data_IF_825337609140
#
_entry.id   IF_825337609140
#
_cell.length_a   1.000
_cell.length_b   1.000
_cell.length_c   1.000
_cell.angle_alpha   90.00
_cell.angle_beta   90.00
_cell.angle_gamma   90.00
#
_symmetry.space_group_name_H-M   'P 1'
#
loop_
_entity.id
_entity.type
_entity.pdbx_description
1 polymer ?
#
# COMPACT_ATOMS: atom_id res chain seq x y z
N UNK A 1 -14.42 -1.41 34.98
CA UNK A 1 -14.96 -2.82 35.29
C UNK A 1 -14.22 -3.56 36.42
N UNK A 2 -15.15 -3.80 37.12
CA UNK A 2 -14.72 -4.69 38.27
C UNK A 2 -14.45 -5.84 37.70
N UNK A 3 -13.34 -6.86 38.17
CA UNK A 3 -13.17 -8.30 38.57
C UNK A 3 -12.52 -8.47 39.58
N UNK A 4 -12.96 -9.50 39.97
CA UNK A 4 -12.04 -10.44 41.55
C UNK A 4 -11.01 -9.07 42.30
N UNK A 5 -11.59 -7.89 42.19
CA UNK A 5 -10.93 -7.22 43.23
C UNK A 5 -9.80 -6.39 42.46
N UNK A 6 -9.40 -6.38 41.20
CA UNK A 6 -8.57 -5.38 40.65
C UNK A 6 -9.33 -4.53 39.51
N UNK A 7 -8.73 -3.05 39.15
CA UNK A 7 -9.65 -2.64 37.80
C UNK A 7 -8.96 -3.21 36.90
N UNK A 8 -9.51 -3.81 35.78
CA UNK A 8 -9.19 -4.25 34.56
C UNK A 8 -8.92 -2.90 33.05
N UNK A 9 -9.49 -2.13 33.60
CA UNK A 9 -9.96 -1.10 32.67
C UNK A 9 -10.42 0.25 33.19
N UNK A 10 -9.36 0.97 33.76
CA UNK A 10 -10.37 2.71 33.90
C UNK A 10 -10.03 3.64 32.35
N UNK A 11 -11.28 4.44 32.03
CA UNK A 11 -11.46 4.72 31.40
C UNK A 11 -11.31 6.24 31.73
N UNK A 12 -10.65 6.86 31.14
CA UNK A 12 -10.81 8.48 31.96
C UNK A 12 -11.39 9.37 30.61
N UNK A 13 -12.69 9.25 31.55
CA UNK A 13 -14.19 10.36 30.64
C UNK A 13 -13.78 11.46 31.45
N UNK A 14 -14.80 12.40 30.27
CA UNK A 14 -14.48 14.06 30.60
C UNK A 14 -13.89 15.16 30.57
N UNK A 15 -12.69 15.18 30.27
CA UNK A 15 -11.42 15.31 30.19
C UNK A 15 -10.93 16.60 29.40
N UNK A 16 -10.47 17.63 30.08
CA UNK A 16 -9.98 18.82 29.21
C UNK A 16 -8.57 18.99 29.41
N UNK A 17 -8.05 19.45 27.94
CA UNK A 17 -6.66 19.97 27.83
C UNK A 17 -6.11 21.46 28.70
N UNK A 18 -5.21 21.69 29.39
CA UNK A 18 -4.38 22.55 29.50
C UNK A 18 -5.30 24.27 28.99
N UNK A 19 -5.93 23.69 28.12
CA UNK A 19 -6.57 25.04 26.79
C UNK A 19 -8.00 25.14 27.64
N UNK A 20 -8.32 24.19 28.41
CA UNK A 20 -9.76 23.69 28.92
C UNK A 20 -10.91 23.57 27.84
N UNK A 21 -10.08 22.51 26.90
CA UNK A 21 -10.91 22.19 25.34
C UNK A 21 -11.13 20.74 25.84
N UNK A 22 -12.50 20.13 25.34
CA UNK A 22 -12.82 19.03 25.70
C UNK A 22 -12.22 17.93 24.78
N UNK A 23 -11.43 16.62 25.56
CA UNK A 23 -10.56 15.67 24.73
C UNK A 23 -11.20 14.31 24.58
N UNK A 24 -11.10 13.47 24.15
CA UNK A 24 -10.91 12.37 24.59
C UNK A 24 -12.87 12.10 24.53
N UNK A 25 -13.18 10.65 25.19
CA UNK A 25 -14.49 10.14 25.63
C UNK A 25 -15.56 10.98 26.29
N UNK A 26 -16.06 11.38 26.16
CA UNK A 26 -17.25 12.23 26.95
C UNK A 26 -18.42 11.23 26.94
N UNK A 27 -18.81 11.10 28.58
CA UNK A 27 -19.92 10.32 28.84
C UNK A 27 -21.12 11.39 29.63
N UNK A 28 -22.15 11.11 29.64
CA UNK A 28 -23.42 12.19 30.05
C UNK A 28 -24.37 10.89 31.05
N UNK A 29 -24.38 10.90 32.53
CA UNK A 29 -25.12 9.55 32.41
C UNK A 29 -26.31 10.06 33.32
N UNK A 30 -27.96 9.23 33.34
CA UNK A 30 -29.26 9.93 33.65
C UNK A 30 -28.80 9.60 35.07
N UNK A 31 -29.74 10.44 35.98
CA UNK A 31 -29.37 10.33 37.86
C UNK A 31 -29.19 9.21 38.32
N UNK A 32 -30.02 7.69 37.53
CA UNK A 32 -29.96 6.28 37.52
C UNK A 32 -28.47 5.80 37.88
N UNK A 33 -27.49 6.31 36.96
CA UNK A 33 -26.05 6.05 36.60
C UNK A 33 -25.82 5.23 35.14
N UNK A 34 -27.14 5.27 34.73
CA UNK A 34 -27.26 4.60 33.46
C UNK A 34 -27.19 5.65 31.70
N UNK A 35 -25.98 5.12 31.26
CA UNK A 35 -25.33 6.22 30.37
C UNK A 35 -26.10 6.82 29.73
N UNK A 36 -26.61 8.12 29.39
CA UNK A 36 -27.26 8.97 29.02
C UNK A 36 -26.96 8.83 27.17
N UNK A 37 -25.42 9.73 27.03
CA UNK A 37 -25.12 9.72 25.59
C UNK A 37 -23.35 9.55 26.18
N UNK A 38 -23.03 9.04 24.81
CA UNK A 38 -21.53 9.36 24.69
C UNK A 38 -20.96 9.76 23.22
N UNK A 39 -19.83 9.91 23.21
CA UNK A 39 -18.96 10.42 21.86
C UNK A 39 -17.62 11.21 22.16
N UNK A 40 -16.60 11.08 21.47
CA UNK A 40 -15.23 11.22 21.40
C UNK A 40 -15.15 12.91 21.20
N UNK A 41 -14.76 13.88 21.89
CA UNK A 41 -13.82 15.27 21.36
C UNK A 41 -12.63 15.17 21.18
N UNK A 42 -12.54 16.10 20.13
CA UNK A 42 -10.92 16.46 19.67
C UNK A 42 -10.72 17.73 19.95
N UNK A 43 -10.21 18.67 20.79
CA UNK A 43 -10.65 20.18 20.58
C UNK A 43 -11.98 20.94 20.62
N UNK A 44 -12.45 20.38 21.32
CA UNK A 44 -13.81 20.89 21.77
C UNK A 44 -14.72 20.30 20.45
N UNK A 45 -14.46 20.12 19.79
CA UNK A 45 -15.33 19.37 18.16
C UNK A 45 -15.47 17.94 18.57
N UNK A 46 -16.56 17.61 18.41
CA UNK A 46 -17.13 16.20 18.41
C UNK A 46 -16.66 15.37 17.03
N UNK A 47 -16.17 14.24 17.31
CA UNK A 47 -15.45 13.16 16.56
C UNK A 47 -15.68 12.20 16.82
N UNK A 48 -15.95 10.95 15.88
CA UNK A 48 -17.07 10.00 15.99
C UNK A 48 -17.82 9.40 15.77
N UNK A 49 -18.49 8.73 16.66
CA UNK A 49 -20.16 8.51 16.78
C UNK A 49 -20.61 9.11 18.36
N UNK A 50 -21.24 9.66 18.06
CA UNK A 50 -22.22 10.02 19.11
C UNK A 50 -23.41 9.13 19.44
N UNK A 51 -23.72 8.52 20.50
CA UNK A 51 -24.55 7.54 21.09
C UNK A 51 -25.92 8.05 21.79
N UNK A 52 -26.64 8.19 21.88
CA UNK A 52 -27.83 8.07 22.56
C UNK A 52 -28.43 7.00 23.28
N UNK A 53 -28.58 6.67 24.41
CA UNK A 53 -29.44 5.49 25.24
C UNK A 53 -30.53 6.20 25.90
N UNK A 54 -31.71 5.45 26.10
CA UNK A 54 -33.05 4.94 26.79
C UNK A 54 -32.27 5.35 28.23
N UNK A 55 -33.59 5.99 29.28
CA UNK A 55 -33.49 5.51 30.82
C UNK A 55 -33.37 4.28 31.05
N UNK A 56 -33.96 3.14 29.85
CA UNK A 56 -33.32 1.91 30.44
C UNK A 56 -32.40 1.04 29.86
N UNK A 57 -31.27 1.62 28.96
CA UNK A 57 -29.83 1.47 28.49
C UNK A 57 -29.72 1.23 27.21
N UNK A 58 -30.84 0.97 26.55
CA UNK A 58 -31.63 0.77 25.17
C UNK A 58 -30.81 1.96 24.37
N UNK A 59 -30.05 1.79 23.45
CA UNK A 59 -29.61 2.83 22.17
C UNK A 59 -30.68 3.28 21.71
N UNK A 60 -30.78 4.46 21.57
CA UNK A 60 -31.64 5.21 20.41
C UNK A 60 -31.33 5.66 19.39
N UNK A 61 -30.13 6.02 19.41
CA UNK A 61 -29.68 7.17 18.29
C UNK A 61 -28.27 6.62 18.04
N UNK A 62 -27.72 6.94 16.92
CA UNK A 62 -26.19 6.92 16.60
C UNK A 62 -25.84 7.98 15.76
N UNK A 63 -25.00 8.98 15.26
CA UNK A 63 -24.84 9.75 14.56
C UNK A 63 -23.78 10.10 14.37
N UNK A 64 -22.67 10.18 13.45
CA UNK A 64 -20.97 10.42 13.05
C UNK A 64 -20.83 11.59 13.01
N UNK A 65 -19.97 12.31 13.85
CA UNK A 65 -19.10 13.51 13.59
C UNK A 65 -17.72 13.69 12.90
N UNK A 66 -17.85 13.93 12.52
CA UNK A 66 -16.38 14.57 11.75
C UNK A 66 -15.19 16.02 11.96
N UNK A 67 -14.55 16.38 13.13
CA UNK A 67 -14.29 17.54 13.32
C UNK A 67 -15.63 18.42 13.84
N UNK A 68 -16.52 18.08 14.22
CA UNK A 68 -17.91 19.04 15.33
C UNK A 68 -19.00 18.91 13.95
N UNK A 69 -18.91 18.73 12.06
CA UNK A 69 -19.25 18.46 11.49
C UNK A 69 -20.14 16.82 11.63
N UNK A 70 -21.40 17.19 11.70
CA UNK A 70 -22.41 16.43 11.58
C UNK A 70 -22.34 15.65 10.21
N UNK A 71 -22.12 14.38 10.29
CA UNK A 71 -21.75 13.52 8.42
C UNK A 71 -23.54 13.42 8.44
N UNK A 72 -24.13 13.71 6.99
CA UNK A 72 -25.80 13.35 7.19
C UNK A 72 -25.64 11.71 6.46
N UNK A 73 -24.81 11.74 5.62
CA UNK A 73 -25.07 10.43 4.58
C UNK A 73 -23.67 9.80 5.14
N UNK A 74 -24.24 8.60 6.39
CA UNK A 74 -23.35 7.51 6.88
C UNK A 74 -24.02 6.45 6.77
N UNK A 75 -23.47 5.68 5.63
CA UNK A 75 -23.78 4.28 4.73
C UNK A 75 -24.23 3.22 6.04
N UNK A 76 -23.59 2.81 6.79
CA UNK A 76 -22.73 2.43 7.93
C UNK A 76 -24.25 2.50 9.28
N UNK A 77 -24.77 3.63 8.88
CA UNK A 77 -26.02 4.33 10.20
C UNK A 77 -27.54 4.46 9.37
N UNK A 78 -27.51 3.67 7.95
CA UNK A 78 -28.78 3.68 7.77
C UNK A 78 -29.45 2.36 8.13
N UNK A 79 -30.63 3.22 8.15
CA UNK A 79 -31.78 2.16 8.82
C UNK A 79 -32.15 0.87 7.38
N UNK A 80 -32.02 -0.04 8.05
CA UNK A 80 -32.48 -1.24 6.91
C UNK A 80 -33.62 -2.11 7.58
N UNK A 81 -33.88 -1.91 6.22
CA UNK A 81 -35.32 -2.99 6.77
C UNK A 81 -35.13 -4.47 5.93
N UNK A 82 -35.41 -5.36 7.60
CA UNK A 82 -34.82 -6.60 7.26
C UNK A 82 -35.87 -7.61 7.22
N UNK A 83 -36.19 -8.27 5.94
CA UNK A 83 -36.78 -9.58 5.75
C UNK A 83 -36.42 -10.67 5.93
N UNK A 84 -37.39 -11.62 7.23
CA UNK A 84 -37.09 -12.66 7.56
C UNK A 84 -38.43 -13.96 7.13
N UNK A 85 -37.61 -14.75 6.62
CA UNK A 85 -38.64 -16.13 5.79
C UNK A 85 -38.26 -17.29 6.92
N UNK A 86 -39.50 -18.00 7.01
CA UNK A 86 -39.14 -19.24 7.98
C UNK A 86 -39.56 -20.40 7.26
N UNK A 87 -38.88 -21.55 7.45
CA UNK A 87 -39.12 -22.50 6.97
C UNK A 87 -40.82 -23.26 8.09
N UNK A 88 -41.36 -24.11 7.60
CA UNK A 88 -43.14 -24.58 8.24
C UNK A 88 -42.38 -25.20 9.42
N UNK A 89 -41.02 -25.41 9.86
CA UNK A 89 -40.73 -25.59 11.41
C UNK A 89 -40.22 -24.88 12.20
N UNK A 90 -40.10 -23.39 12.21
CA UNK A 90 -39.77 -22.33 12.59
C UNK A 90 -38.23 -21.95 12.45
N UNK A 91 -37.53 -22.59 11.81
CA UNK A 91 -36.22 -22.18 11.94
C UNK A 91 -36.42 -21.24 9.89
N UNK A 92 -35.44 -20.67 11.16
CA UNK A 92 -35.27 -19.00 9.53
C UNK A 92 -34.69 -19.99 8.12
N UNK A 93 -35.21 -19.08 7.30
CA UNK A 93 -34.96 -20.05 5.94
C UNK A 93 -34.02 -19.11 5.20
N UNK A 94 -34.37 -17.55 5.33
CA UNK A 94 -33.50 -16.01 4.68
C UNK A 94 -33.78 -15.30 5.47
N UNK A 95 -32.69 -13.99 5.79
CA UNK A 95 -32.83 -12.76 6.07
C UNK A 95 -32.20 -11.97 4.63
N UNK A 96 -33.14 -11.20 4.35
CA UNK A 96 -32.95 -10.08 3.66
C UNK A 96 -32.68 -8.81 3.76
N UNK A 97 -31.89 -7.34 3.63
CA UNK A 97 -31.89 -6.36 4.07
C UNK A 97 -32.08 -5.30 2.74
N UNK A 98 -32.72 -4.29 3.14
CA UNK A 98 -33.41 -3.51 1.88
C UNK A 98 -33.16 -2.31 2.42
N UNK A 99 -32.81 -0.98 1.75
CA UNK A 99 -33.02 0.61 1.84
C UNK A 99 -33.94 0.80 1.10
N UNK A 100 -35.39 1.86 1.56
CA UNK A 100 -35.73 2.27 0.67
C UNK A 100 -36.60 1.12 -0.45
N UNK A 101 -36.55 0.06 -0.10
CA UNK A 101 -37.20 -1.27 -0.96
C UNK A 101 -35.80 -1.94 -1.65
N UNK A 102 -34.98 -0.98 -1.82
CA UNK A 102 -33.94 -1.11 -2.90
C UNK A 102 -32.98 -2.01 -1.59
N UNK A 103 -32.25 -3.48 -2.07
CA UNK A 103 -31.57 -4.28 -1.83
C UNK A 103 -30.26 -3.83 -1.12
N UNK A 104 -30.09 -3.75 -0.02
CA UNK A 104 -29.17 -3.47 0.45
C UNK A 104 -28.72 -3.93 1.85
N UNK A 105 -26.82 -4.60 1.62
CA UNK A 105 -26.71 -5.08 2.49
C UNK A 105 -26.75 -6.57 2.75
N UNK A 106 -26.64 -7.66 3.24
CA UNK A 106 -26.32 -9.16 3.49
C UNK A 106 -27.53 -10.01 3.48
N UNK A 107 -27.58 -10.64 2.08
CA UNK A 107 -29.09 -11.72 2.24
C UNK A 107 -28.35 -12.74 2.50
N UNK A 108 -29.01 -13.72 3.44
CA UNK A 108 -28.45 -14.88 3.86
C UNK A 108 -29.97 -16.15 3.50
N UNK A 109 -29.49 -17.05 3.23
CA UNK A 109 -29.49 -18.57 2.96
C UNK A 109 -29.48 -19.56 4.00
N UNK A 110 -30.41 -20.08 4.74
CA UNK A 110 -30.09 -20.94 5.88
C UNK A 110 -31.13 -22.53 5.14
N UNK A 111 -30.57 -23.77 5.85
CA UNK A 111 -30.89 -24.99 5.29
C UNK A 111 -31.62 -25.39 6.76
N UNK A 112 -32.28 -26.39 6.38
CA UNK A 112 -33.49 -27.00 7.36
C UNK A 112 -32.66 -26.55 9.03
N UNK A 113 -31.22 -27.27 8.83
CA UNK A 113 -30.65 -27.31 10.17
C UNK A 113 -30.11 -26.10 10.71
N UNK A 114 -30.10 -24.89 10.40
CA UNK A 114 -30.05 -23.59 10.63
C UNK A 114 -28.38 -23.37 9.84
N UNK A 115 -27.82 -24.01 9.81
CA UNK A 115 -26.76 -23.46 8.63
C UNK A 115 -26.60 -22.44 7.70
N UNK A 116 -26.03 -21.38 7.84
CA UNK A 116 -25.92 -21.01 6.50
C UNK A 116 -25.44 -21.27 5.21
N UNK A 117 -25.98 -21.50 4.08
CA UNK A 117 -25.34 -22.53 2.93
C UNK A 117 -24.92 -21.41 2.14
N UNK A 118 -25.63 -20.03 1.95
CA UNK A 118 -25.52 -18.79 0.59
C UNK A 118 -25.47 -17.57 1.70
N UNK A 119 -24.62 -16.38 1.43
CA UNK A 119 -24.74 -15.16 1.89
C UNK A 119 -24.59 -14.15 0.24
N UNK A 120 -25.46 -13.07 -0.09
CA UNK A 120 -24.77 -12.19 -1.11
C UNK A 120 -25.18 -10.91 -0.38
N UNK A 121 -24.39 -10.06 -1.04
CA UNK A 121 -23.65 -8.42 -0.74
C UNK A 121 -24.44 -7.93 -1.72
N UNK A 122 -25.46 -6.82 -1.25
CA UNK A 122 -26.01 -5.69 -2.34
C UNK A 122 -25.51 -4.54 -1.50
N UNK A 123 -25.16 -3.62 -2.63
CA UNK A 123 -24.39 -2.30 -2.30
C UNK A 123 -25.69 -1.04 -3.56
N UNK A 124 -26.30 -1.17 -2.81
CA UNK A 124 -27.85 0.14 -3.70
C UNK A 124 -28.20 -0.94 -4.92
N UNK A 125 -28.52 -2.04 -4.06
CA UNK A 125 -29.37 -3.30 -5.04
C UNK A 125 -27.83 -3.96 -6.12
N UNK A 126 -26.71 -3.35 -6.15
CA UNK A 126 -26.20 -3.99 -7.36
C UNK A 126 -25.14 -4.98 -6.32
N UNK A 127 -25.22 -6.53 -6.55
CA UNK A 127 -24.49 -7.45 -6.35
C UNK A 127 -23.24 -7.34 -6.26
N UNK A 128 -22.46 -7.39 -5.18
CA UNK A 128 -21.18 -7.31 -5.10
C UNK A 128 -20.24 -8.37 -4.95
N UNK A 129 -20.99 -9.39 -4.08
CA UNK A 129 -20.55 -10.59 -3.28
C UNK A 129 -20.99 -11.59 -2.89
N UNK A 130 -21.06 -12.59 -3.53
CA UNK A 130 -21.81 -14.29 -3.24
C UNK A 130 -20.43 -15.42 -2.21
N UNK A 131 -21.26 -15.91 -1.56
CA UNK A 131 -20.42 -16.81 -0.89
C UNK A 131 -20.92 -17.43 0.73
N UNK A 132 -20.17 -18.28 0.89
CA UNK A 132 -20.48 -18.40 2.77
C UNK A 132 -19.93 -17.55 3.67
N UNK A 133 -21.25 -17.19 4.57
CA UNK A 133 -20.80 -15.72 5.71
C UNK A 133 -21.19 -16.46 6.75
N UNK A 134 -20.47 -16.75 7.86
CA UNK A 134 -20.49 -17.54 9.13
C UNK A 134 -21.88 -16.57 10.10
N UNK A 135 -21.84 -17.27 11.29
CA UNK A 135 -22.98 -16.48 12.09
C UNK A 135 -21.96 -15.19 12.82
N UNK A 136 -21.15 -15.25 12.81
CA UNK A 136 -19.86 -13.85 13.11
C UNK A 136 -19.94 -12.84 12.51
N UNK A 137 -20.45 -13.41 10.81
CA UNK A 137 -20.23 -12.30 9.59
C UNK A 137 -18.66 -12.13 9.12
N UNK A 138 -18.39 -13.73 9.50
CA UNK A 138 -16.95 -13.69 8.53
C UNK A 138 -16.95 -14.83 7.15
N UNK A 139 -16.01 -14.62 6.28
CA UNK A 139 -16.17 -15.23 4.94
C UNK A 139 -15.67 -16.87 5.45
N UNK A 140 -16.45 -18.06 4.29
CA UNK A 140 -15.97 -18.65 4.36
C UNK A 140 -16.08 -19.42 3.09
N UNK A 141 -15.12 -20.62 2.94
CA UNK A 141 -15.24 -21.31 1.88
C UNK A 141 -15.06 -20.40 0.42
N UNK A 142 -15.67 -21.15 -0.80
CA UNK A 142 -15.39 -20.25 -2.27
C UNK A 142 -16.77 -19.23 -2.41
N UNK A 143 -15.65 -18.28 -2.71
CA UNK A 143 -16.67 -16.52 -2.93
C UNK A 143 -16.24 -16.20 -4.28
N UNK A 144 -17.25 -15.15 -4.95
CA UNK A 144 -16.96 -14.21 -5.63
C UNK A 144 -17.72 -13.01 -5.51
N UNK A 145 -16.79 -12.03 -5.94
CA UNK A 145 -17.11 -10.36 -5.62
C UNK A 145 -16.78 -9.82 -6.96
N UNK A 146 -17.82 -9.22 -7.53
CA UNK A 146 -18.57 -8.13 -8.40
C UNK A 146 -18.11 -6.97 -8.65
N UNK A 147 -18.10 -6.34 -9.41
CA UNK A 147 -18.21 -4.83 -10.06
C UNK A 147 -18.81 -4.55 -9.74
N UNK A 148 -19.23 -2.75 -9.96
CA UNK A 148 -20.37 -1.95 -9.55
C UNK A 148 -21.23 -2.48 -11.15
N UNK A 149 -20.10 -3.24 -12.40
CA UNK A 149 -21.08 -3.30 -13.84
C UNK A 149 -21.48 -4.87 -13.85
N UNK A 150 -21.57 -5.45 -12.55
CA UNK A 150 -22.16 -6.61 -12.28
C UNK A 150 -21.03 -8.21 -13.24
N UNK A 151 -20.03 -7.59 -13.70
CA UNK A 151 -18.75 -8.72 -14.05
C UNK A 151 -17.85 -9.20 -12.92
N UNK A 152 -17.44 -10.24 -12.84
CA UNK A 152 -17.19 -10.91 -11.84
C UNK A 152 -15.27 -9.64 -11.25
N UNK A 153 -15.48 -9.26 -10.34
CA UNK A 153 -14.17 -8.64 -10.20
C UNK A 153 -12.98 -9.75 -9.09
N UNK A 154 -13.18 -10.66 -8.40
CA UNK A 154 -12.60 -11.62 -7.71
C UNK A 154 -13.29 -13.34 -7.51
N UNK A 155 -12.60 -13.62 -7.16
CA UNK A 155 -13.05 -14.80 -6.74
C UNK A 155 -11.87 -15.87 -6.28
N UNK A 156 -12.00 -16.97 -5.78
CA UNK A 156 -11.03 -17.49 -4.57
C UNK A 156 -11.61 -18.00 -3.19
N UNK A 157 -11.21 -18.33 -2.05
CA UNK A 157 -11.73 -19.17 -1.20
C UNK A 157 -11.24 -18.25 0.26
N UNK A 158 -12.07 -18.29 0.92
CA UNK A 158 -11.96 -17.45 2.49
C UNK A 158 -11.74 -18.46 3.87
N UNK A 159 -10.86 -18.15 4.56
CA UNK A 159 -11.25 -18.90 5.98
C UNK A 159 -10.88 -17.52 6.88
N UNK A 160 -12.04 -17.75 7.94
CA UNK A 160 -12.45 -16.83 8.51
C UNK A 160 -12.27 -15.49 8.08
N UNK A 161 -12.50 -15.14 6.75
CA UNK A 161 -12.40 -13.85 6.27
C UNK A 161 -11.20 -13.31 5.44
N UNK A 162 -9.94 -14.85 5.82
CA UNK A 162 -8.59 -14.40 5.27
C UNK A 162 -8.82 -14.97 3.88
N UNK A 163 -8.29 -14.41 2.98
CA UNK A 163 -8.23 -15.33 1.81
C UNK A 163 -7.18 -16.58 1.55
N UNK A 164 -7.36 -17.62 1.22
CA UNK A 164 -7.10 -19.12 1.39
C UNK A 164 -6.81 -19.31 -0.02
N UNK A 165 -5.72 -20.43 -0.14
CA UNK A 165 -5.41 -21.07 -1.95
C UNK A 165 -5.41 -19.80 -2.77
N UNK A 166 -6.00 -20.66 -3.83
CA UNK A 166 -5.85 -19.98 -5.38
C UNK A 166 -6.81 -18.66 -5.85
N UNK A 167 -6.50 -17.53 -5.95
CA UNK A 167 -7.24 -16.50 -5.93
C UNK A 167 -6.99 -15.79 -7.69
N UNK A 168 -8.00 -15.13 -8.06
CA UNK A 168 -8.10 -14.69 -9.50
C UNK A 168 -9.03 -12.82 -9.09
N UNK A 169 -8.34 -12.28 -9.70
CA UNK A 169 -8.58 -10.72 -9.45
C UNK A 169 -8.72 -10.41 -11.45
N UNK A 170 -10.08 -9.72 -11.61
CA UNK A 170 -10.28 -9.18 -12.95
C UNK A 170 -10.39 -8.10 -13.04
N UNK A 171 -10.37 -7.53 -13.95
CA UNK A 171 -10.58 -5.85 -14.37
C UNK A 171 -11.89 -5.49 -14.67
N UNK A 172 -12.66 -4.53 -15.03
CA UNK A 172 -13.94 -4.22 -15.16
C UNK A 172 -14.39 -4.52 -16.48
N UNK A 173 -13.17 -5.06 -17.13
CA UNK A 173 -13.49 -5.80 -18.62
C UNK A 173 -13.67 -7.39 -19.04
N UNK A 174 -13.67 -8.04 -17.76
CA UNK A 174 -13.91 -9.41 -17.44
C UNK A 174 -12.71 -10.30 -17.65
N UNK A 175 -11.30 -9.43 -18.43
CA UNK A 175 -9.73 -9.90 -17.91
C UNK A 175 -9.18 -10.34 -16.99
N UNK A 176 -8.44 -10.97 -16.88
CA UNK A 176 -7.45 -11.51 -15.39
C UNK A 176 -6.57 -10.12 -15.20
N UNK A 177 -6.69 -9.23 -13.95
CA UNK A 177 -5.85 -8.35 -13.47
C UNK A 177 -4.77 -9.03 -13.21
N UNK A 178 -5.19 -10.29 -11.98
CA UNK A 178 -3.52 -10.82 -11.35
C UNK A 178 -4.30 -11.81 -10.72
N UNK A 179 -3.23 -12.78 -10.26
CA UNK A 179 -3.52 -14.11 -10.02
C UNK A 179 -2.45 -14.78 -8.70
N UNK A 180 -2.22 -14.97 -8.16
CA UNK A 180 -1.78 -16.59 -6.87
C UNK A 180 -2.26 -16.63 -6.19
N UNK A 181 -1.79 -16.89 -4.90
CA UNK A 181 -1.79 -17.84 -3.96
C UNK A 181 -1.29 -17.22 -2.79
N UNK A 182 -2.37 -17.57 -1.41
CA UNK A 182 -2.33 -17.29 0.05
C UNK A 182 -2.32 -18.47 0.54
N UNK A 183 -2.11 -18.45 1.66
CA UNK A 183 -1.83 -19.61 2.33
C UNK A 183 -2.70 -19.30 3.72
N UNK A 184 -2.81 -20.68 4.61
CA UNK A 184 -3.95 -20.43 5.73
C UNK A 184 -3.56 -19.37 6.52
N UNK A 185 -2.65 -18.63 6.62
CA UNK A 185 -2.89 -17.31 7.90
C UNK A 185 -3.02 -16.41 6.85
N UNK A 186 -3.36 -16.34 5.60
CA UNK A 186 -3.66 -15.16 4.64
C UNK A 186 -2.74 -14.42 3.90
N UNK A 187 -1.50 -15.28 4.09
CA UNK A 187 -0.17 -14.62 3.71
C UNK A 187 -0.11 -15.21 2.15
N UNK A 188 0.74 -13.80 1.13
CA UNK A 188 1.30 -14.33 -0.09
C UNK A 188 2.32 -15.15 -0.14
N UNK A 189 1.94 -16.34 -1.47
CA UNK A 189 2.64 -17.40 -1.29
C UNK A 189 3.13 -17.49 -2.91
N UNK A 190 4.04 -18.02 -3.07
CA UNK A 190 4.57 -18.43 -4.26
C UNK A 190 4.41 -17.66 -5.29
N UNK A 191 4.38 -18.11 -7.10
CA UNK A 191 4.15 -17.27 -8.07
C UNK A 191 2.70 -15.86 -8.02
N UNK A 192 3.15 -14.77 -8.05
CA UNK A 192 1.99 -14.28 -8.51
C UNK A 192 2.49 -13.25 -10.16
N UNK A 193 1.15 -13.11 -10.61
CA UNK A 193 1.30 -12.69 -11.93
C UNK A 193 0.00 -11.58 -11.90
N UNK A 194 0.63 -10.44 -12.61
CA UNK A 194 -0.14 -9.40 -13.07
C UNK A 194 -0.51 -8.84 -14.66
N UNK A 195 -1.43 -8.29 -15.32
CA UNK A 195 -1.95 -8.36 -16.15
C UNK A 195 -2.38 -7.61 -16.61
N UNK A 196 -2.49 -6.06 -17.92
CA UNK A 196 -2.55 -5.13 -18.40
C UNK A 196 -4.04 -5.44 -18.66
N UNK A 197 -5.33 -4.50 -19.20
CA UNK A 197 -6.42 -4.71 -19.49
C UNK A 197 -6.51 -5.10 -21.13
N UNK A 198 -5.34 -5.28 -21.38
CA UNK A 198 -5.52 -6.20 -23.11
C UNK A 198 -5.27 -7.63 -23.00
N UNK A 199 -4.97 -7.98 -21.45
CA UNK A 199 -4.27 -9.50 -20.83
C UNK A 199 -3.21 -9.88 -21.38
N UNK A 200 -2.37 -9.34 -21.87
CA UNK A 200 -0.87 -8.80 -21.59
C UNK A 200 -0.14 -9.37 -20.21
N UNK A 201 0.63 -9.63 -20.30
CA UNK A 201 1.24 -9.75 -18.91
C UNK A 201 2.48 -8.75 -18.67
N UNK A 202 1.51 -8.05 -17.77
CA UNK A 202 2.38 -6.82 -17.33
C UNK A 202 3.68 -7.15 -15.86
N UNK A 203 3.52 -8.22 -15.31
CA UNK A 203 4.45 -8.69 -14.10
C UNK A 203 4.07 -10.45 -13.75
N UNK A 204 5.18 -10.79 -13.67
CA UNK A 204 5.36 -12.05 -12.80
C UNK A 204 6.48 -12.13 -11.47
N UNK A 205 6.22 -12.50 -10.25
CA UNK A 205 7.00 -11.97 -8.89
C UNK A 205 6.80 -13.35 -8.06
N UNK A 206 7.70 -13.62 -7.17
CA UNK A 206 7.85 -14.88 -6.31
C UNK A 206 7.41 -13.83 -5.03
N UNK A 207 6.69 -14.60 -4.28
CA UNK A 207 6.56 -14.44 -2.62
C UNK A 207 6.62 -15.31 -1.80
N UNK A 208 6.99 -15.29 -0.68
CA UNK A 208 7.25 -16.19 0.54
C UNK A 208 7.06 -15.20 2.32
N UNK A 209 5.77 -16.04 2.59
CA UNK A 209 5.18 -14.95 3.64
C UNK A 209 4.83 -13.33 3.31
N UNK A 210 4.34 -13.20 2.34
CA UNK A 210 4.04 -11.42 2.25
C UNK A 210 5.28 -10.87 1.98
N UNK A 211 6.87 -11.47 1.64
CA UNK A 211 7.89 -10.51 1.18
C UNK A 211 7.85 -11.63 -0.14
N UNK A 212 8.68 -10.43 -0.87
CA UNK A 212 9.26 -10.70 -2.21
C UNK A 212 10.55 -11.71 -2.20
N UNK A 213 10.39 -12.93 -2.72
CA UNK A 213 11.07 -13.82 -2.91
C UNK A 213 11.36 -14.54 -4.10
N UNK A 214 12.55 -14.25 -4.40
CA UNK A 214 13.23 -14.80 -6.10
C UNK A 214 12.39 -14.33 -7.23
N UNK A 215 12.63 -14.10 -8.26
CA UNK A 215 12.76 -13.67 -9.44
C UNK A 215 11.39 -12.95 -9.58
N UNK A 216 11.57 -11.68 -10.31
CA UNK A 216 10.48 -10.81 -10.90
C UNK A 216 11.19 -10.30 -11.87
N UNK A 217 10.22 -10.14 -13.07
CA UNK A 217 10.01 -9.36 -14.61
C UNK A 217 8.70 -8.95 -14.39
N UNK A 218 9.10 -7.64 -14.65
CA UNK A 218 7.99 -6.64 -15.75
C UNK A 218 7.96 -6.46 -17.22
N UNK A 219 6.77 -6.18 -17.74
CA UNK A 219 6.32 -6.10 -19.46
C UNK A 219 5.95 -4.97 -19.41
N UNK A 220 6.15 -4.19 -20.64
CA UNK A 220 5.58 -3.66 -21.54
C UNK A 220 4.53 -3.89 -21.89
N UNK A 221 2.92 -3.51 -22.03
CA UNK A 221 2.05 -4.19 -23.35
C UNK A 221 2.09 -4.62 -24.44
N UNK A 222 3.37 -4.14 -25.02
CA UNK A 222 4.07 -5.36 -26.06
C UNK A 222 4.94 -6.03 -26.11
N UNK A 223 5.22 -6.59 -24.35
CA UNK A 223 5.78 -7.86 -24.15
C UNK A 223 7.12 -7.37 -23.97
N UNK A 224 7.64 -6.58 -24.31
CA UNK A 224 9.05 -6.27 -23.98
C UNK A 224 9.14 -6.03 -22.34
N UNK A 225 10.53 -6.74 -22.22
CA UNK A 225 10.95 -6.81 -20.62
C UNK A 225 11.24 -5.59 -20.25
N UNK A 226 10.47 -4.45 -19.19
CA UNK A 226 11.56 -3.36 -18.88
C UNK A 226 11.54 -3.68 -17.62
N UNK A 227 11.59 -4.37 -16.39
CA UNK A 227 12.42 -4.76 -15.20
C UNK A 227 12.84 -6.17 -15.49
N UNK A 228 13.90 -6.48 -14.72
CA UNK A 228 13.98 -7.91 -14.12
C UNK A 228 15.11 -7.51 -13.24
N UNK A 229 14.95 -8.56 -12.55
CA UNK A 229 15.93 -8.83 -11.12
C UNK A 229 15.72 -9.79 -9.72
N UNK A 230 16.13 -10.13 -9.09
CA UNK A 230 15.56 -11.09 -8.03
C UNK A 230 15.65 -10.12 -6.54
N UNK A 231 14.87 -11.14 -5.97
CA UNK A 231 14.28 -10.62 -4.17
C UNK A 231 14.35 -11.19 -3.36
N UNK A 232 15.08 -11.15 -2.49
CA UNK A 232 15.78 -12.35 -1.01
C UNK A 232 15.00 -11.86 -0.26
N UNK A 233 13.97 -12.20 0.86
CA UNK A 233 13.43 -11.40 1.73
C UNK A 233 13.06 -10.01 1.68
N UNK A 234 12.21 -9.77 0.54
CA UNK A 234 11.86 -8.32 0.30
C UNK A 234 12.56 -6.98 -0.18
N UNK A 235 14.30 -7.91 0.07
CA UNK A 235 15.14 -7.07 -0.67
C UNK A 235 16.06 -6.94 -2.25
N UNK A 236 16.31 -6.12 -3.13
CA UNK A 236 16.66 -6.27 -4.08
C UNK A 236 18.12 -6.90 -4.23
N UNK A 237 18.07 -8.04 -4.59
CA UNK A 237 19.86 -8.91 -4.18
C UNK A 237 20.16 -9.06 -6.48
N UNK A 238 21.50 -9.04 -6.02
CA UNK A 238 21.78 -9.63 -7.63
C UNK A 238 21.66 -9.00 -8.71
N UNK A 239 21.52 -9.16 -9.98
CA UNK A 239 21.99 -8.64 -10.82
C UNK A 239 20.36 -7.77 -11.36
N UNK A 240 20.17 -6.96 -11.71
CA UNK A 240 18.98 -6.01 -11.73
C UNK A 240 19.21 -5.21 -13.50
N UNK A 241 17.74 -5.58 -14.53
CA UNK A 241 18.56 -4.47 -15.54
C UNK A 241 16.67 -3.49 -15.49
N UNK A 242 16.87 -2.05 -15.80
CA UNK A 242 15.75 -1.40 -15.94
C UNK A 242 15.53 -0.46 -17.70
N UNK A 243 14.84 -0.64 -18.03
CA UNK A 243 14.32 -0.21 -19.11
C UNK A 243 13.41 1.22 -19.41
N UNK A 244 13.73 2.21 -18.99
CA UNK A 244 12.64 3.26 -18.85
C UNK A 244 12.44 4.26 -20.66
N UNK A 245 11.82 4.97 -20.52
CA UNK A 245 11.95 5.47 -21.72
C UNK A 245 13.27 6.51 -22.66
N UNK A 246 14.23 7.19 -21.85
CA UNK A 246 15.44 8.06 -22.01
C UNK A 246 16.48 6.91 -21.93
N UNK A 247 16.78 5.86 -21.04
CA UNK A 247 17.77 5.34 -20.39
C UNK A 247 17.73 3.72 -20.59
N UNK A 248 18.12 2.55 -20.68
CA UNK A 248 18.44 1.71 -19.77
C UNK A 248 19.73 1.12 -19.09
N UNK A 249 19.46 1.01 -17.16
CA UNK A 249 20.15 0.56 -16.49
C UNK A 249 20.36 -0.63 -16.26
N UNK A 250 21.75 -0.71 -15.83
CA UNK A 250 22.15 -2.49 -15.63
C UNK A 250 23.22 -2.41 -14.35
N UNK A 251 23.04 -3.47 -13.34
CA UNK A 251 23.90 -3.36 -12.34
C UNK A 251 23.53 -4.70 -11.04
N UNK A 252 24.17 -4.67 -9.97
CA UNK A 252 23.77 -5.77 -8.74
C UNK A 252 23.88 -4.59 -7.62
N UNK A 253 22.54 -5.28 -7.56
CA UNK A 253 22.42 -4.94 -5.58
C UNK A 253 22.74 -6.01 -4.75
N UNK A 254 22.25 -5.67 -3.60
CA UNK A 254 23.16 -6.19 -2.02
C UNK A 254 22.21 -5.38 -1.43
N UNK A 255 21.14 -6.37 -0.70
CA UNK A 255 20.26 -5.65 0.43
C UNK A 255 19.96 -4.23 0.16
N UNK A 256 18.85 -4.15 -1.30
CA UNK A 256 18.66 -2.49 -2.10
C UNK A 256 19.67 -1.72 -2.14
N UNK A 257 20.55 -2.15 -2.35
CA UNK A 257 21.82 -1.23 -2.53
C UNK A 257 22.59 -1.47 -3.63
N UNK A 258 22.54 -0.71 -4.57
CA UNK A 258 23.58 -0.44 -5.59
C UNK A 258 25.06 -0.99 -5.29
N UNK A 259 25.60 -2.12 -5.65
CA UNK A 259 26.70 -2.79 -5.14
C UNK A 259 27.64 -3.20 -6.94
N UNK A 260 28.97 -3.00 -6.83
CA UNK A 260 29.28 -3.22 -7.86
C UNK A 260 29.41 -2.24 -8.63
N UNK A 261 29.89 -2.79 -10.13
CA UNK A 261 29.38 -1.62 -11.56
C UNK A 261 28.31 -1.58 -12.11
N UNK A 262 27.84 -0.27 -12.47
CA UNK A 262 26.23 0.15 -12.38
C UNK A 262 26.74 0.72 -14.76
N UNK A 263 26.02 0.23 -14.90
CA UNK A 263 26.19 0.74 -16.57
C UNK A 263 24.48 1.69 -16.98
N UNK A 264 24.50 2.61 -17.76
CA UNK A 264 23.45 2.83 -18.17
C UNK A 264 23.67 3.31 -19.67
N UNK A 265 22.24 2.82 -20.41
CA UNK A 265 22.82 3.16 -21.70
C UNK A 265 21.48 3.96 -22.71
N UNK A 266 21.95 5.03 -23.54
CA UNK A 266 20.43 5.72 -24.29
C UNK A 266 19.87 4.82 -24.83
N UNK A 267 18.91 4.75 -24.95
CA UNK A 267 17.17 4.07 -25.56
C UNK A 267 17.41 3.84 -26.82
N UNK A 268 17.64 5.14 -27.33
CA UNK A 268 17.44 5.73 -28.86
C UNK A 268 18.82 4.96 -29.45
N UNK A 269 20.18 5.20 -29.16
CA UNK A 269 21.10 4.20 -30.27
C UNK A 269 22.42 2.86 -29.58
N UNK A 270 21.68 3.05 -27.75
CA UNK A 270 22.39 1.71 -27.43
C UNK A 270 23.59 1.90 -27.13
N UNK A 271 24.10 3.16 -27.17
CA UNK A 271 25.43 3.81 -26.67
C UNK A 271 25.15 3.46 -24.86
N UNK A 272 26.47 3.72 -24.29
CA UNK A 272 26.83 3.95 -22.81
C UNK A 272 26.66 5.12 -22.55
N UNK A 273 25.56 5.43 -21.46
CA UNK A 273 25.50 6.90 -21.17
C UNK A 273 26.97 6.85 -19.98
N UNK A 274 26.38 6.04 -18.89
CA UNK A 274 27.22 6.12 -17.69
C UNK A 274 27.51 4.43 -17.65
N UNK A 275 29.00 4.83 -16.83
CA UNK A 275 29.57 4.08 -16.02
C UNK A 275 30.02 3.99 -14.53
N UNK A 276 30.38 3.19 -13.64
CA UNK A 276 30.27 3.49 -12.38
C UNK A 276 29.81 2.59 -11.55
N UNK A 277 31.28 2.60 -10.15
CA UNK A 277 31.27 1.95 -9.42
C UNK A 277 30.70 2.24 -8.23
N UNK A 278 29.80 1.29 -7.03
CA UNK A 278 29.40 1.56 -6.22
C UNK A 278 29.07 0.67 -5.27
N UNK A 279 29.65 0.73 -3.72
CA UNK A 279 29.48 0.08 -2.80
C UNK A 279 28.50 0.32 -1.73
N UNK A 280 27.49 -0.64 -1.35
CA UNK A 280 26.77 -0.14 -0.37
C UNK A 280 25.92 1.52 -0.87
N UNK A 281 25.39 1.27 -2.03
CA UNK A 281 24.52 2.77 -2.69
C UNK A 281 25.70 3.93 -2.66
N UNK A 282 26.82 3.70 -2.60
CA UNK A 282 27.71 4.88 -2.31
C UNK A 282 28.30 5.37 -3.66
N UNK A 283 28.93 5.49 -4.26
CA UNK A 283 29.83 5.69 -5.39
C UNK A 283 31.15 5.68 -4.78
N UNK A 284 31.69 4.55 -5.45
CA UNK A 284 33.25 4.26 -4.37
C UNK A 284 34.18 3.78 -6.02
N UNK A 285 34.77 4.71 -6.50
CA UNK A 285 35.44 4.32 -7.59
C UNK A 285 35.56 5.26 -9.12
N UNK A 286 35.71 4.61 -9.74
CA UNK A 286 35.57 5.60 -11.15
C UNK A 286 34.49 5.93 -11.88
N UNK A 287 34.03 6.81 -12.45
CA UNK A 287 32.50 7.38 -12.77
C UNK A 287 33.36 7.92 -13.82
N UNK A 288 32.17 7.50 -15.17
CA UNK A 288 32.31 7.37 -16.62
C UNK A 288 30.84 8.05 -17.28
N UNK A 289 31.03 9.45 -17.75
CA UNK A 289 29.99 9.47 -18.40
C UNK A 289 30.23 9.79 -19.74
N UNK A 290 29.11 9.75 -20.73
CA UNK A 290 29.09 10.01 -21.68
C UNK A 290 27.81 10.41 -22.99
N UNK A 291 28.10 11.64 -23.80
CA UNK A 291 26.56 12.01 -24.42
C UNK A 291 26.46 11.02 -25.49
N UNK A 292 24.80 11.29 -25.96
CA UNK A 292 24.51 10.35 -27.00
C UNK A 292 25.38 9.93 -27.97
N UNK A 293 26.54 10.85 -28.53
CA UNK A 293 27.10 10.79 -29.56
C UNK A 293 28.01 9.19 -29.12
N UNK A 294 28.38 9.37 -27.82
CA UNK A 294 29.44 8.24 -27.85
C UNK A 294 30.72 8.87 -26.93
N UNK A 295 30.92 9.99 -27.23
CA UNK A 295 31.87 10.75 -26.65
C UNK A 295 32.14 11.03 -25.27
N UNK A 296 32.84 10.81 -24.56
CA UNK A 296 33.08 11.16 -22.76
C UNK A 296 32.81 12.30 -22.97
N UNK A 297 31.94 12.59 -21.75
CA UNK A 297 31.34 14.19 -21.49
C UNK A 297 31.91 14.40 -20.18
N UNK A 298 32.28 13.37 -18.89
CA UNK A 298 33.07 13.75 -17.83
C UNK A 298 33.53 12.47 -17.11
N UNK A 299 34.32 12.27 -16.44
CA UNK A 299 34.94 11.13 -16.03
C UNK A 299 35.48 11.86 -14.31
N UNK A 300 35.79 10.44 -13.66
CA UNK A 300 36.23 11.15 -12.28
C UNK A 300 36.12 10.01 -11.49
N UNK A 301 36.87 10.19 -10.24
CA UNK A 301 36.38 8.88 -8.76
C UNK A 301 35.54 9.49 -7.98
N UNK A 302 35.28 8.57 -6.53
CA UNK A 302 35.13 9.02 -5.50
C UNK A 302 35.34 8.00 -4.67
N UNK A 303 35.73 8.50 -3.40
CA UNK A 303 36.09 7.79 -2.89
C UNK A 303 35.16 8.09 -1.64
N UNK A 304 34.82 6.84 -1.00
CA UNK A 304 33.26 6.96 0.35
C UNK A 304 31.89 7.79 -0.20
N UNK A 305 31.96 8.26 -1.75
CA UNK A 305 31.10 9.34 -2.05
C UNK A 305 31.39 10.11 -2.33
N UNK A 306 32.98 10.72 -1.60
CA UNK A 306 33.61 12.33 -1.96
C UNK A 306 34.19 12.19 -2.91
N UNK A 307 33.87 13.09 -4.30
CA UNK A 307 35.01 13.66 -5.05
C UNK A 307 36.14 13.26 -4.91
N UNK A 308 36.91 12.60 -5.56
CA UNK A 308 38.60 12.56 -5.11
C UNK A 308 39.20 12.33 -6.42
N UNK A 309 40.66 13.21 -6.14
CA UNK A 309 40.83 13.33 -7.36
C UNK A 309 40.91 14.60 -8.48
N UNK A 310 41.16 14.07 -10.04
CA UNK A 310 40.89 14.96 -10.95
C UNK A 310 40.09 14.50 -11.67
N UNK A 311 38.86 15.50 -11.54
CA UNK A 311 37.68 15.23 -12.50
C UNK A 311 37.76 15.96 -13.85
N UNK A 312 37.69 15.44 -15.00
CA UNK A 312 37.63 15.54 -16.92
C UNK A 312 36.61 16.33 -16.87
N UNK A 313 36.17 16.88 -18.14
CA UNK A 313 35.08 17.40 -18.15
C UNK A 313 35.29 17.65 -19.79
N UNK A 314 34.32 17.25 -20.89
CA UNK A 314 34.64 17.17 -22.36
C UNK A 314 33.33 17.65 -22.73
N UNK A 315 33.55 18.65 -24.17
CA UNK A 315 32.55 18.90 -24.71
C UNK A 315 32.02 17.84 -25.97
N UNK A 316 31.10 17.66 -26.72
CA UNK A 316 30.27 17.22 -27.73
C UNK A 316 31.32 16.95 -28.67
N UNK A 317 31.88 17.74 -28.76
CA UNK A 317 33.49 17.55 -29.69
C UNK A 317 34.46 16.47 -29.22
N UNK A 318 34.19 16.20 -27.78
CA UNK A 318 35.38 15.61 -27.38
C UNK A 318 36.85 16.25 -26.76
N UNK A 319 36.37 17.66 -26.86
CA UNK A 319 37.59 18.73 -26.52
C UNK A 319 37.47 18.80 -25.13
N UNK A 320 38.64 18.58 -24.32
CA UNK A 320 38.75 18.86 -22.69
C UNK A 320 38.80 20.23 -22.34
N UNK A 321 37.71 20.90 -21.73
CA UNK A 321 37.71 22.58 -21.66
C UNK A 321 37.65 22.58 -20.06
N UNK A 322 37.33 21.68 -19.44
CA UNK A 322 37.78 21.83 -18.04
C UNK A 322 38.54 20.44 -17.21
N UNK A 323 39.01 20.78 -16.13
CA UNK A 323 40.08 20.00 -15.33
C UNK A 323 39.99 20.63 -13.86
N UNK A 324 39.21 19.58 -12.89
CA UNK A 324 39.06 20.65 -11.44
C UNK A 324 39.71 19.21 -10.70
N UNK A 325 40.95 19.40 -9.75
CA UNK A 325 41.30 18.41 -8.48
C UNK A 325 40.39 18.72 -7.46
N UNK A 326 39.92 17.36 -6.84
CA UNK A 326 39.15 17.41 -6.03
C UNK A 326 39.93 16.72 -4.83
N UNK A 327 39.48 16.98 -3.28
CA UNK A 327 39.82 16.10 -2.21
C UNK A 327 38.94 16.09 -0.88
N UNK A 328 37.89 15.10 -0.70
CA UNK A 328 36.97 15.18 0.15
C UNK A 328 35.74 15.83 -0.23
N UNK A 329 35.69 16.23 -1.76
CA UNK A 329 34.49 17.20 -1.85
C UNK A 329 34.64 18.41 -2.43
N UNK A 330 36.18 18.75 -1.88
CA UNK A 330 36.66 20.40 -1.43
C UNK A 330 37.81 20.47 -2.73
N UNK A 331 37.32 21.18 -3.62
CA UNK A 331 37.97 21.92 -4.93
C UNK A 331 39.13 22.26 -5.07
N UNK A 332 40.41 21.35 -4.83
CA UNK A 332 42.08 22.26 -4.84
C UNK A 332 42.36 22.75 -6.11
N UNK A 333 42.17 22.42 -7.25
CA UNK A 333 42.72 22.98 -8.12
C UNK A 333 41.87 23.48 -9.16
N UNK A 334 41.76 24.26 -9.84
CA UNK A 334 40.48 24.63 -11.15
C UNK A 334 42.01 24.92 -12.58
N UNK A 335 41.91 24.08 -13.60
CA UNK A 335 42.83 24.20 -14.70
C UNK A 335 43.96 24.31 -14.23
N UNK A 336 44.59 23.66 -13.46
CA UNK A 336 46.30 23.78 -12.75
C UNK A 336 46.44 24.78 -11.67
N UNK A 337 45.42 25.98 -11.58
CA UNK A 337 45.33 27.12 -10.56
C UNK A 337 45.11 26.61 -9.31
N UNK A 338 45.56 26.89 -8.62
CA UNK A 338 45.30 26.71 -6.99
C UNK A 338 44.28 27.29 -6.79
N UNK A 339 42.70 27.04 -6.20
CA UNK A 339 42.11 27.56 -5.22
C UNK A 339 41.79 27.86 -4.38
N UNK A 340 41.70 28.96 -3.14
CA UNK A 340 41.10 28.66 -1.73
C UNK A 340 39.60 27.85 -1.34
N UNK A 341 40.10 27.06 -0.56
CA UNK A 341 38.19 26.24 -0.30
C UNK A 341 37.93 27.61 -0.08
N UNK A 342 36.48 27.82 -0.77
CA UNK A 342 35.49 28.71 0.20
C UNK A 342 35.30 27.87 1.31
N UNK A 343 35.21 28.51 2.68
CA UNK A 343 34.79 28.40 3.79
C UNK A 343 33.81 27.92 4.11
N UNK A 344 33.38 26.70 3.82
CA UNK A 344 32.01 26.23 4.21
C UNK A 344 31.73 26.03 5.89
N UNK A 345 31.30 27.49 6.32
CA UNK A 345 30.81 27.40 7.53
C UNK A 345 29.77 26.13 8.04
N UNK A 346 30.23 25.71 8.96
CA UNK A 346 29.40 24.49 9.60
C UNK A 346 28.02 24.85 9.52
N UNK A 347 27.41 25.57 9.21
CA UNK A 347 25.89 25.55 8.96
C UNK A 347 25.14 24.91 7.97
N UNK A 348 25.97 24.54 6.65
CA UNK A 348 25.50 23.97 5.29
C UNK A 348 25.33 22.34 5.55
N UNK A 349 25.98 21.65 6.44
CA UNK A 349 26.24 20.31 6.62
C UNK A 349 25.15 19.58 7.06
N UNK A 350 24.03 20.17 7.52
CA UNK A 350 22.36 19.74 7.81
C UNK A 350 21.24 19.98 7.12
N UNK A 351 21.73 19.93 5.86
CA UNK A 351 20.98 19.42 4.58
C UNK A 351 21.08 19.09 3.44
N UNK A 352 21.59 17.53 3.34
CA UNK A 352 21.05 16.94 2.38
C UNK A 352 21.60 15.31 2.74
#
# INVERSE_FOLDING_TARGET
MYKMGFIQKEERINRRDANMLRQGAWKEFYPSGILKNEVNYTDDKMNGYFKEYSAKGGLINTTKYINGVLQNNVPELAKLDVKTGYFETGVVKFTATYKDGVAEGIHREFSPEGKVISAKVYVEGVLTGEGILDTAGRQQGPWKEYHSNGQLKSQGEYLNSKRIGEWVFYHPNGKVEQKGKYDKKGRTQGPWKWFYESGNILREENYRNDLQDGAMVEYSDAGKIITKGEYIDGQKEGAWSLELADYREEGSYKADKRDGEWKHFYTDNGKLRFSGKFIDGVPDGSQQFYYPNGKERQTGKYAGGLKEGEWRFYDETGYLFLTILFKNDIEIRFDGVKVTPETITSEQRMVK
#
